data_IF_615583030710
#
_entry.id   IF_615583030710
#
_cell.length_a   1.000
_cell.length_b   1.000
_cell.length_c   1.000
_cell.angle_alpha   90.00
_cell.angle_beta   90.00
_cell.angle_gamma   90.00
#
_symmetry.space_group_name_H-M   'P 1'
#
loop_
_entity.id
_entity.type
_entity.pdbx_description
1 polymer ?
#
# COMPACT_ATOMS: atom_id res chain seq x y z
N UNK A 1 -21.87 -18.89 0.03
CA UNK A 1 -21.92 -18.79 -1.64
C UNK A 1 -21.54 -17.56 -1.96
N UNK A 2 -20.12 -18.07 -2.64
CA UNK A 2 -18.92 -16.83 -3.38
C UNK A 2 -18.57 -17.49 -4.72
N UNK A 3 -18.78 -17.79 -5.69
CA UNK A 3 -18.73 -18.26 -7.02
C UNK A 3 -17.12 -17.77 -7.37
N UNK A 4 -16.00 -17.91 -7.05
CA UNK A 4 -14.33 -17.82 -7.91
C UNK A 4 -14.39 -18.69 -8.67
N UNK A 5 -14.67 -18.12 -9.86
CA UNK A 5 -14.44 -18.78 -11.20
C UNK A 5 -13.22 -18.32 -11.88
N UNK A 6 -12.41 -19.99 -11.23
CA UNK A 6 -11.21 -20.00 -11.47
C UNK A 6 -11.57 -20.42 -12.90
N UNK A 7 -10.93 -19.65 -13.83
CA UNK A 7 -10.16 -20.47 -14.92
C UNK A 7 -9.01 -20.89 -15.36
N UNK A 8 -8.98 -21.93 -15.34
CA UNK A 8 -7.99 -23.46 -15.41
C UNK A 8 -7.85 -23.15 -17.19
N UNK A 9 -7.03 -22.52 -17.77
CA UNK A 9 -6.78 -23.27 -19.38
C UNK A 9 -6.04 -24.25 -19.81
N UNK A 10 -6.64 -25.93 -19.84
CA UNK A 10 -6.20 -26.83 -19.82
C UNK A 10 -6.06 -26.98 -21.31
N UNK A 11 -4.29 -26.70 -21.47
CA UNK A 11 -4.43 -26.99 -23.03
C UNK A 11 -3.52 -28.29 -22.96
N UNK A 12 -3.87 -29.37 -23.79
CA UNK A 12 -2.99 -30.58 -24.60
C UNK A 12 -3.67 -31.74 -25.41
N UNK A 13 -3.14 -30.96 -26.53
CA UNK A 13 -2.55 -31.35 -27.87
C UNK A 13 -3.81 -32.88 -28.56
N UNK A 14 -3.93 -32.10 -29.65
CA UNK A 14 -4.29 -33.04 -30.50
C UNK A 14 -3.31 -32.83 -32.00
N UNK A 15 -3.47 -33.82 -33.06
CA UNK A 15 -2.47 -34.10 -33.68
C UNK A 15 -1.72 -33.38 -35.16
N UNK A 16 -0.60 -33.49 -35.39
CA UNK A 16 -0.32 -32.51 -36.86
C UNK A 16 -0.86 -33.10 -37.60
N UNK A 17 -1.47 -32.24 -38.81
CA UNK A 17 -1.09 -32.00 -40.48
C UNK A 17 -1.14 -30.87 -40.62
N UNK A 18 -0.07 -31.45 -41.71
CA UNK A 18 0.72 -30.11 -42.75
C UNK A 18 -0.35 -29.26 -44.03
N UNK A 19 -0.69 -28.46 -44.23
CA UNK A 19 -0.92 -27.39 -45.05
C UNK A 19 -0.60 -26.21 -45.21
N UNK A 20 0.25 -25.46 -45.63
CA UNK A 20 0.91 -24.33 -46.05
C UNK A 20 -0.25 -23.21 -46.29
N UNK A 21 -0.77 -22.65 -45.53
CA UNK A 21 -1.75 -21.39 -45.74
C UNK A 21 -1.38 -20.32 -44.82
N UNK A 22 -1.02 -19.42 -45.52
CA UNK A 22 -0.47 -17.89 -44.97
C UNK A 22 -1.45 -17.55 -43.92
N UNK A 23 -0.92 -17.63 -42.30
CA UNK A 23 -1.77 -17.39 -41.31
C UNK A 23 -2.16 -15.61 -41.37
N UNK A 24 -2.79 -15.65 -42.34
CA UNK A 24 -3.12 -13.64 -41.68
C UNK A 24 -3.10 -13.99 -40.67
N UNK A 25 -2.86 -12.86 -39.69
CA UNK A 25 -2.35 -12.53 -38.09
C UNK A 25 -4.19 -11.88 -38.43
N UNK A 26 -5.13 -13.03 -37.29
CA UNK A 26 -5.89 -12.29 -37.07
C UNK A 26 -5.79 -11.48 -35.81
N UNK A 27 -5.70 -10.00 -36.12
CA UNK A 27 -6.12 -9.11 -35.06
C UNK A 27 -7.60 -8.74 -35.01
N UNK A 28 -7.92 -9.77 -33.53
CA UNK A 28 -9.40 -9.67 -33.12
C UNK A 28 -9.71 -8.41 -33.45
N UNK A 29 -10.78 -8.57 -34.47
CA UNK A 29 -11.84 -7.47 -34.77
C UNK A 29 -11.99 -6.39 -33.82
N UNK A 30 -11.59 -5.21 -34.33
CA UNK A 30 -11.61 -3.82 -33.50
C UNK A 30 -12.82 -3.60 -32.94
N UNK A 31 -13.27 -3.99 -31.87
CA UNK A 31 -14.40 -3.73 -31.02
C UNK A 31 -15.02 -2.85 -31.52
N UNK A 32 -16.37 -2.81 -31.81
CA UNK A 32 -17.54 -1.80 -32.89
C UNK A 32 -16.63 -0.35 -32.00
N UNK A 33 -16.69 0.83 -32.93
CA UNK A 33 -16.53 1.68 -32.12
C UNK A 33 -17.55 2.10 -31.18
N UNK A 34 -17.28 2.60 -29.84
CA UNK A 34 -17.83 2.71 -29.15
C UNK A 34 -19.02 3.88 -29.69
N UNK A 35 -20.51 3.31 -29.40
CA UNK A 35 -21.29 4.74 -29.86
C UNK A 35 -20.99 6.51 -28.73
N UNK A 36 -21.02 7.19 -29.57
CA UNK A 36 -20.60 8.48 -28.89
C UNK A 36 -21.58 9.23 -27.87
N UNK A 37 -22.85 8.53 -27.86
CA UNK A 37 -23.13 9.42 -26.90
C UNK A 37 -22.86 8.35 -25.39
N UNK A 38 -22.29 7.13 -25.56
CA UNK A 38 -21.36 6.55 -24.07
C UNK A 38 -20.32 7.05 -23.96
N UNK A 39 -19.29 7.33 -24.66
CA UNK A 39 -18.23 8.16 -24.45
C UNK A 39 -18.43 9.36 -23.58
N UNK A 40 -19.55 10.30 -24.26
CA UNK A 40 -19.94 11.47 -23.46
C UNK A 40 -20.67 11.35 -21.95
N UNK A 41 -21.30 10.22 -21.95
CA UNK A 41 -21.89 9.29 -20.90
C UNK A 41 -20.69 9.35 -19.76
N UNK A 42 -19.90 8.43 -20.35
CA UNK A 42 -18.89 8.06 -19.60
C UNK A 42 -17.67 9.62 -18.50
N UNK A 43 -17.41 10.06 -19.68
CA UNK A 43 -16.70 11.17 -18.92
C UNK A 43 -17.33 12.21 -18.53
N UNK A 44 -18.76 11.65 -18.47
CA UNK A 44 -19.95 12.94 -17.78
C UNK A 44 -19.62 12.45 -15.99
N UNK A 45 -19.26 11.34 -15.66
CA UNK A 45 -18.81 10.74 -14.92
C UNK A 45 -18.10 11.35 -13.25
N UNK A 46 -17.48 12.16 -14.29
CA UNK A 46 -16.25 13.33 -13.05
C UNK A 46 -14.89 12.81 -12.71
N UNK A 47 -14.14 12.69 -12.16
CA UNK A 47 -12.89 12.45 -11.85
C UNK A 47 -12.95 11.48 -10.85
N UNK A 48 -12.01 10.09 -11.03
CA UNK A 48 -12.38 9.25 -10.23
C UNK A 48 -10.30 8.87 -10.02
N UNK A 49 -9.55 8.30 -9.06
CA UNK A 49 -8.26 7.90 -8.92
C UNK A 49 -7.77 6.38 -9.00
N UNK A 50 -7.34 6.01 -9.77
CA UNK A 50 -7.29 5.14 -9.72
C UNK A 50 -5.33 4.37 -8.90
N UNK A 51 -5.31 3.07 -9.07
CA UNK A 51 -3.91 2.82 -8.47
C UNK A 51 -2.26 4.13 -8.32
N UNK A 52 -2.21 3.93 -7.22
CA UNK A 52 -1.47 4.85 -6.89
C UNK A 52 -0.12 4.76 -8.24
N UNK A 53 0.30 5.89 -8.20
CA UNK A 53 1.76 5.97 -9.50
C UNK A 53 2.61 5.31 -9.59
N UNK A 54 3.13 5.42 -7.54
CA UNK A 54 4.46 4.74 -7.30
C UNK A 54 3.72 3.03 -6.79
N UNK A 55 2.75 2.94 -7.09
CA UNK A 55 2.88 1.21 -6.92
C UNK A 55 2.81 0.21 -8.06
N UNK A 56 2.00 0.90 -9.51
CA UNK A 56 2.46 1.09 -10.61
C UNK A 56 4.03 1.03 -10.75
N UNK A 57 4.90 1.82 -10.74
CA UNK A 57 6.47 1.85 -10.97
C UNK A 57 6.83 0.69 -10.27
N UNK A 58 6.88 0.62 -9.01
CA UNK A 58 7.49 -0.73 -8.31
C UNK A 58 7.23 -2.12 -9.00
N UNK A 59 5.54 -2.20 -9.37
CA UNK A 59 5.28 -3.40 -9.88
C UNK A 59 5.90 -4.00 -11.39
N UNK A 60 6.70 -2.63 -12.02
CA UNK A 60 7.20 -2.96 -13.43
C UNK A 60 8.36 -2.71 -13.12
N UNK A 61 9.43 -2.02 -12.01
CA UNK A 61 10.79 -2.40 -11.22
C UNK A 61 10.98 -3.98 -11.30
N UNK A 62 9.54 -4.63 -10.19
CA UNK A 62 9.70 -6.01 -9.78
C UNK A 62 9.53 -6.70 -11.10
N UNK A 63 8.92 -6.61 -12.44
CA UNK A 63 8.43 -7.09 -13.65
C UNK A 63 10.37 -7.14 -14.40
N UNK A 64 10.97 -6.33 -14.22
CA UNK A 64 12.30 -6.08 -14.51
C UNK A 64 12.86 -6.35 -13.72
N UNK A 65 13.52 -6.98 -12.71
CA UNK A 65 13.82 -7.31 -11.69
C UNK A 65 14.92 -6.82 -11.35
N UNK A 66 14.82 -5.63 -11.11
CA UNK A 66 15.49 -4.05 -10.63
C UNK A 66 14.19 -3.18 -9.11
N UNK A 67 14.15 -4.25 -8.47
CA UNK A 67 13.22 -3.78 -7.20
C UNK A 67 14.19 -3.38 -5.84
N UNK A 68 14.41 -2.56 -5.65
CA UNK A 68 15.23 -1.82 -4.59
C UNK A 68 14.12 -1.60 -3.33
N UNK A 69 14.71 -1.39 -2.07
CA UNK A 69 13.93 -1.23 -0.82
C UNK A 69 13.50 0.11 -0.85
N UNK A 70 14.39 1.06 -1.61
CA UNK A 70 14.19 2.06 -1.59
C UNK A 70 12.57 3.00 -2.70
N UNK A 71 12.15 1.57 -3.82
CA UNK A 71 11.70 2.15 -4.88
C UNK A 71 10.05 1.09 -3.90
N UNK A 72 10.28 -0.06 -3.13
CA UNK A 72 8.98 -0.16 -2.05
C UNK A 72 8.86 0.67 -1.01
N UNK A 73 9.38 1.11 -0.78
CA UNK A 73 9.22 2.79 0.03
C UNK A 73 8.43 3.59 -0.22
N UNK A 74 8.79 3.95 -1.80
CA UNK A 74 8.16 5.16 -2.27
C UNK A 74 6.86 4.91 -2.78
N UNK A 75 6.61 3.28 -2.81
CA UNK A 75 5.14 3.02 -3.13
C UNK A 75 4.06 3.14 -2.36
N UNK A 76 4.90 2.80 -1.19
CA UNK A 76 4.26 2.84 0.39
C UNK A 76 3.78 4.00 0.52
N UNK A 77 4.64 4.95 0.21
CA UNK A 77 4.31 6.70 0.71
C UNK A 77 3.71 6.97 -0.62
N UNK A 78 3.33 7.01 -1.66
CA UNK A 78 2.70 6.79 -2.36
C UNK A 78 1.09 6.53 -2.47
N UNK A 79 0.79 5.31 -1.96
CA UNK A 79 -0.98 4.50 -1.63
C UNK A 79 -1.11 5.46 -0.22
N UNK A 80 -0.22 5.92 0.73
CA UNK A 80 -0.62 6.06 2.07
C UNK A 80 -1.09 8.00 1.48
N UNK A 81 -0.17 8.32 0.82
CA UNK A 81 -0.79 10.28 0.12
C UNK A 81 -2.28 9.78 -0.52
N UNK A 82 -2.46 9.00 -1.15
CA UNK A 82 -3.78 8.86 -1.60
C UNK A 82 -4.82 8.10 -0.37
N UNK A 83 -4.34 7.50 0.14
CA UNK A 83 -5.55 6.96 1.25
C UNK A 83 -5.93 8.12 2.14
N UNK A 84 -4.40 9.44 2.50
CA UNK A 84 -4.60 10.31 3.80
C UNK A 84 -5.86 11.22 2.94
N UNK A 85 -5.79 11.70 1.68
CA UNK A 85 -6.06 12.76 0.54
C UNK A 85 -7.91 12.16 0.16
N UNK A 86 -7.94 11.07 0.95
CA UNK A 86 -9.50 9.99 0.79
C UNK A 86 -9.75 10.17 -0.52
N UNK A 87 -8.54 9.90 -1.57
CA UNK A 87 -8.72 9.64 -3.08
C UNK A 87 -9.08 8.17 -3.55
N UNK A 88 -8.84 7.42 -2.36
CA UNK A 88 -9.09 6.18 -3.00
C UNK A 88 -10.16 5.25 -1.72
N UNK A 89 -10.59 4.52 -1.49
CA UNK A 89 -11.54 3.74 -0.90
C UNK A 89 -10.90 3.17 0.73
N UNK A 90 -11.22 2.52 1.85
CA UNK A 90 -10.47 1.71 2.58
C UNK A 90 -10.23 0.51 2.16
N UNK A 91 -11.52 -0.32 1.41
CA UNK A 91 -10.99 -1.73 0.97
C UNK A 91 -10.06 -1.47 -0.33
N UNK A 92 -9.91 -0.58 -1.12
CA UNK A 92 -8.89 -0.70 -2.41
C UNK A 92 -7.01 -0.23 -1.22
N UNK A 93 -7.67 0.34 -0.56
CA UNK A 93 -6.44 0.24 0.51
C UNK A 93 -6.14 -0.46 0.91
N UNK A 94 -6.61 -1.75 2.06
CA UNK A 94 -6.29 -2.80 2.31
C UNK A 94 -5.87 -3.61 1.25
N UNK A 95 -6.50 -3.91 0.27
CA UNK A 95 -6.40 -4.59 -0.89
C UNK A 95 -4.80 -4.22 -1.50
N UNK A 96 -4.65 -2.88 -1.44
CA UNK A 96 -2.90 -2.83 -2.00
C UNK A 96 -2.07 -2.93 -1.09
N UNK A 97 -2.18 -2.77 0.42
CA UNK A 97 -1.25 -2.88 1.73
C UNK A 97 -0.79 -4.87 1.48
N UNK A 98 -2.06 -5.53 1.39
CA UNK A 98 -1.72 -6.72 1.40
C UNK A 98 -0.42 -6.93 0.55
N UNK A 99 -0.81 -6.43 -1.52
CA UNK A 99 0.14 -6.63 -2.20
C UNK A 99 1.25 -6.02 -1.70
N UNK A 100 1.43 -4.77 -1.33
CA UNK A 100 2.58 -4.73 -0.73
C UNK A 100 3.51 -4.98 0.82
N UNK A 101 2.62 -6.12 1.22
CA UNK A 101 2.90 -6.77 2.38
C UNK A 101 3.72 -8.27 1.67
N UNK A 102 3.29 -8.85 0.76
CA UNK A 102 3.44 -9.56 0.24
C UNK A 102 5.23 -9.49 -0.82
N UNK A 103 5.18 -8.37 -0.95
CA UNK A 103 6.09 -7.55 -1.98
C UNK A 103 7.41 -7.52 -0.25
N UNK A 104 6.96 -7.03 0.35
CA UNK A 104 8.06 -6.58 1.53
C UNK A 104 8.30 -8.09 2.80
N UNK A 105 7.60 -8.99 2.42
CA UNK A 105 7.85 -10.54 2.87
C UNK A 105 9.13 -11.03 2.29
N UNK A 106 8.43 -10.94 0.96
CA UNK A 106 9.72 -11.01 -0.35
C UNK A 106 10.47 -10.78 -0.42
N UNK A 107 11.04 -9.49 0.12
CA UNK A 107 12.15 -9.00 -0.28
C UNK A 107 13.60 -9.37 0.83
N UNK A 108 13.05 -10.53 1.84
CA UNK A 108 13.77 -10.82 2.78
C UNK A 108 14.22 -9.62 4.07
N UNK A 109 13.03 -8.74 4.41
CA UNK A 109 12.87 -7.62 5.30
C UNK A 109 12.93 -8.46 6.59
N UNK A 110 12.17 -9.47 7.07
CA UNK A 110 11.79 -9.91 7.44
C UNK A 110 13.42 -10.64 8.15
N UNK A 111 14.09 -11.20 8.15
CA UNK A 111 15.12 -12.26 8.40
C UNK A 111 16.03 -11.68 9.96
N UNK A 112 15.45 -12.07 10.85
CA UNK A 112 16.07 -12.09 12.14
C UNK A 112 17.37 -11.45 12.38
N UNK A 113 18.31 -12.25 11.86
CA UNK A 113 19.95 -11.86 11.08
C UNK A 113 19.87 -10.68 10.67
N UNK A 114 19.17 -9.94 10.04
CA UNK A 114 19.39 -8.54 9.79
C UNK A 114 19.49 -7.27 10.65
N UNK A 115 20.13 -7.84 12.55
CA UNK A 115 20.50 -6.98 12.70
C UNK A 115 21.93 -6.45 12.75
N UNK A 116 21.84 -5.79 11.24
CA UNK A 116 23.12 -5.72 10.87
C UNK A 116 23.94 -6.63 9.87
N UNK A 117 24.20 -6.52 9.34
CA UNK A 117 25.62 -7.61 8.85
C UNK A 117 26.77 -7.20 10.19
N UNK A 118 27.22 -7.50 10.91
CA UNK A 118 28.41 -8.28 11.84
C UNK A 118 29.96 -8.37 10.90
N UNK A 119 29.89 -7.10 10.17
CA UNK A 119 31.28 -7.17 9.83
C UNK A 119 32.54 -6.70 10.87
N UNK A 120 33.38 -7.87 10.73
CA UNK A 120 34.14 -8.32 11.20
C UNK A 120 35.58 -7.41 10.87
N UNK A 121 35.87 -6.54 11.35
CA UNK A 121 36.68 -5.31 10.62
C UNK A 121 38.28 -6.23 11.35
N UNK A 122 39.43 -5.84 10.39
CA UNK A 122 40.84 -6.66 10.16
C UNK A 122 41.20 -6.81 11.82
N UNK A 123 40.67 -5.72 12.71
CA UNK A 123 41.33 -6.04 13.75
C UNK A 123 40.50 -7.40 14.90
N UNK A 124 39.48 -7.40 14.51
CA UNK A 124 38.70 -8.62 15.25
C UNK A 124 37.43 -7.93 16.02
N UNK A 125 37.12 -6.34 15.59
CA UNK A 125 35.82 -6.03 16.12
C UNK A 125 34.55 -6.48 15.30
N UNK A 126 33.40 -6.88 16.11
CA UNK A 126 32.27 -7.27 15.57
C UNK A 126 31.47 -5.93 15.65
N UNK A 127 31.66 -5.31 14.10
CA UNK A 127 30.78 -3.70 14.27
C UNK A 127 29.57 -4.19 13.92
N UNK A 128 28.53 -3.95 14.31
CA UNK A 128 27.10 -4.16 13.59
C UNK A 128 26.87 -2.89 12.51
N UNK A 129 27.17 -3.80 10.65
CA UNK A 129 26.63 -2.34 9.92
C UNK A 129 24.94 -2.15 10.07
N UNK A 130 25.01 -1.03 10.58
CA UNK A 130 23.61 -0.80 9.66
C UNK A 130 22.85 -0.85 8.72
N UNK A 131 22.43 -2.19 8.10
CA UNK A 131 21.44 -1.74 6.94
C UNK A 131 20.56 -1.17 7.10
N UNK A 132 20.32 0.38 6.77
CA UNK A 132 19.47 1.05 7.15
C UNK A 132 17.94 0.95 6.47
N UNK A 133 17.78 0.37 5.69
CA UNK A 133 16.45 0.41 5.15
C UNK A 133 15.99 -0.93 5.29
N UNK A 134 15.20 -1.34 6.20
CA UNK A 134 14.26 -2.47 6.89
C UNK A 134 13.23 -1.80 6.43
N UNK A 135 11.93 -2.50 5.93
CA UNK A 135 10.74 -1.92 5.51
C UNK A 135 9.77 -3.13 6.90
N UNK A 136 8.91 -2.73 7.63
CA UNK A 136 8.54 -3.98 8.61
C UNK A 136 6.72 -3.06 8.63
N UNK A 137 6.07 -4.31 8.11
CA UNK A 137 4.58 -3.77 8.11
C UNK A 137 4.38 -3.92 10.10
N UNK A 138 3.23 -2.97 10.26
CA UNK A 138 3.07 -2.56 11.85
C UNK A 138 1.61 -1.89 11.86
N UNK A 139 0.90 -2.57 12.34
CA UNK A 139 -0.25 -1.66 12.73
C UNK A 139 -0.50 -0.46 13.58
N UNK A 140 -0.37 0.63 13.27
CA UNK A 140 -0.57 1.86 13.63
C UNK A 140 -1.76 2.81 13.96
N UNK A 141 -2.36 3.54 14.64
CA UNK A 141 -3.37 3.91 15.14
C UNK A 141 -3.27 5.13 14.10
N UNK A 142 -4.36 5.88 13.55
CA UNK A 142 -4.93 6.61 12.62
C UNK A 142 -4.97 8.24 13.47
N UNK A 143 -3.41 8.84 14.39
CA UNK A 143 -3.36 9.23 14.47
C UNK A 143 -1.84 9.77 13.81
N UNK A 144 -1.70 11.55 13.73
CA UNK A 144 -0.98 12.36 13.39
C UNK A 144 0.30 12.53 14.21
N UNK A 145 1.07 12.25 13.56
CA UNK A 145 2.61 12.40 13.86
C UNK A 145 3.21 11.50 15.34
N UNK A 146 2.52 10.41 15.72
CA UNK A 146 2.56 9.62 16.83
C UNK A 146 3.69 9.58 17.59
N UNK A 147 4.90 9.14 16.72
CA UNK A 147 6.72 8.99 17.21
C UNK A 147 7.24 10.26 17.30
N UNK A 148 6.73 11.16 16.70
CA UNK A 148 7.34 12.64 16.96
C UNK A 148 6.83 13.74 18.18
N UNK A 149 5.44 13.03 18.43
CA UNK A 149 4.65 14.00 19.39
C UNK A 149 4.16 13.45 20.42
N UNK A 150 3.77 14.73 21.53
CA UNK A 150 3.05 13.96 22.86
C UNK A 150 1.88 13.14 21.94
N UNK A 151 1.31 12.03 23.19
CA UNK A 151 0.09 11.62 22.40
C UNK A 151 -1.46 12.17 22.43
N UNK A 152 -1.10 13.52 23.30
CA UNK A 152 -2.44 14.36 23.26
C UNK A 152 -2.53 14.88 22.19
N UNK A 153 -1.30 16.12 21.74
CA UNK A 153 -1.73 16.51 20.51
C UNK A 153 -1.56 15.59 19.01
N UNK A 154 -0.98 14.56 19.21
CA UNK A 154 -1.61 14.04 17.92
C UNK A 154 -2.85 13.50 17.88
N UNK A 155 -3.57 13.48 18.98
CA UNK A 155 -5.11 13.05 19.57
C UNK A 155 -6.06 14.22 18.79
N UNK A 156 -5.52 15.88 19.35
CA UNK A 156 -5.85 16.47 19.19
C UNK A 156 -5.60 17.16 17.50
N UNK A 157 -5.01 16.96 17.27
CA UNK A 157 -4.33 16.92 15.50
C UNK A 157 -5.13 15.86 14.63
N UNK A 158 -5.58 14.92 15.34
CA UNK A 158 -5.93 13.94 14.33
C UNK A 158 -7.53 14.26 14.06
N UNK A 159 -7.84 14.43 12.99
CA UNK A 159 -9.29 14.89 12.12
C UNK A 159 -10.12 14.01 12.38
N UNK A 160 -10.29 12.40 13.05
CA UNK A 160 -11.10 11.43 12.76
C UNK A 160 -11.36 12.00 14.47
N UNK A 161 -10.36 12.03 15.59
CA UNK A 161 -10.62 12.06 17.08
C UNK A 161 -11.45 13.08 17.15
N UNK A 162 -10.67 14.58 16.18
CA UNK A 162 -10.74 15.74 16.80
C UNK A 162 -12.71 16.07 16.33
N UNK A 163 -12.86 15.31 15.12
CA UNK A 163 -14.71 15.42 14.99
C UNK A 163 -15.41 14.79 15.78
N UNK A 164 -15.03 13.81 16.36
CA UNK A 164 -15.76 12.22 17.24
C UNK A 164 -16.15 12.73 18.89
N UNK A 165 -15.07 13.51 19.40
CA UNK A 165 -14.75 14.04 21.00
C UNK A 165 -15.15 15.45 20.59
N UNK A 166 -15.23 15.87 19.84
CA UNK A 166 -15.64 18.00 19.24
C UNK A 166 -14.23 18.41 20.26
N UNK A 167 -12.95 18.25 19.86
CA UNK A 167 -12.39 18.80 20.62
C UNK A 167 -11.41 20.70 20.45
N UNK A 168 -11.90 20.88 19.56
CA UNK A 168 -12.32 22.72 19.71
C UNK A 168 -12.90 23.05 20.66
N UNK A 169 -14.17 22.32 21.54
CA UNK A 169 -14.54 22.74 22.51
C UNK A 169 -13.93 21.99 23.61
N UNK A 170 -14.30 23.13 24.88
CA UNK A 170 -13.52 22.87 26.07
C UNK A 170 -14.58 21.74 26.64
N UNK A 171 -15.58 21.19 26.56
CA UNK A 171 -16.23 19.96 26.59
C UNK A 171 -15.70 19.15 26.29
N UNK A 172 -15.67 18.79 24.78
CA UNK A 172 -14.98 17.63 24.17
C UNK A 172 -13.06 17.34 24.61
N UNK A 173 -12.61 18.70 25.09
CA UNK A 173 -11.30 18.71 25.68
C UNK A 173 -11.02 17.85 26.76
N UNK A 174 -11.93 18.12 27.85
CA UNK A 174 -12.62 17.05 29.05
C UNK A 174 -12.83 16.31 29.04
N UNK A 175 -13.47 15.94 27.44
CA UNK A 175 -13.57 14.44 27.34
C UNK A 175 -12.49 13.61 26.91
N UNK A 176 -12.05 14.65 26.18
CA UNK A 176 -10.63 13.69 25.91
C UNK A 176 -9.68 13.16 26.73
N UNK A 177 -9.03 14.41 27.77
CA UNK A 177 -8.56 14.20 29.09
C UNK A 177 -9.27 12.82 29.95
N UNK A 178 -10.67 12.73 30.08
CA UNK A 178 -11.00 11.56 30.71
C UNK A 178 -10.61 10.69 29.98
N UNK A 179 -10.60 10.47 28.72
CA UNK A 179 -10.34 8.91 28.05
C UNK A 179 -9.24 8.91 27.97
N UNK A 180 -8.32 9.56 28.16
CA UNK A 180 -6.60 8.90 28.56
C UNK A 180 -6.66 8.87 30.07
N UNK A 181 -7.10 9.67 30.97
CA UNK A 181 -7.20 8.87 32.41
C UNK A 181 -7.52 8.03 32.44
N UNK A 182 -8.70 7.26 31.95
CA UNK A 182 -9.26 6.17 31.52
C UNK A 182 -8.48 4.75 31.06
N UNK A 183 -7.45 5.06 30.38
CA UNK A 183 -6.55 4.47 29.71
C UNK A 183 -4.96 4.27 30.21
N UNK A 184 -4.93 5.14 31.34
CA UNK A 184 -3.99 5.35 32.58
C UNK A 184 -2.99 5.71 32.35
N UNK A 185 -2.90 6.82 30.91
CA UNK A 185 -1.57 7.58 30.86
C UNK A 185 -1.88 8.88 31.91
N UNK A 186 -0.70 9.20 32.84
CA UNK A 186 -0.81 10.34 33.99
C UNK A 186 -0.92 11.52 32.29
N UNK A 187 -1.48 12.62 33.27
CA UNK A 187 -1.34 13.93 32.26
C UNK A 187 -0.29 14.44 32.29
N UNK A 188 0.26 14.79 32.79
CA UNK A 188 1.81 15.37 32.77
C UNK A 188 2.74 14.57 31.90
N UNK A 189 2.62 13.33 31.49
CA UNK A 189 3.30 12.75 30.75
C UNK A 189 2.86 12.80 29.29
N UNK A 190 1.45 13.10 28.95
CA UNK A 190 0.60 13.42 27.84
C UNK A 190 0.82 14.58 27.07
#
# INVERSE_FOLDING_TARGET
MVAVAACVAVAARGPADLAGARQRRWWPRAEAPTPPHLRREYYRLGTFHGKPSGCLMYDLAHALRKNTNELLWLACVALTDQFVHDRITNERYQAAVMELEQHINGSGNLDPSGFGSVLTLKDGTKIRASKTSRIAYEDEPRLMLLREWSLFDSMLCSSYVATKLKTWSDNGLKKLKLLLARMGFPLADC
#
